data_IF_516128334910
#
_entry.id   IF_516128334910
#
_cell.length_a   1.000
_cell.length_b   1.000
_cell.length_c   1.000
_cell.angle_alpha   90.00
_cell.angle_beta   90.00
_cell.angle_gamma   90.00
#
_symmetry.space_group_name_H-M   'P 1'
#
loop_
_entity.id
_entity.type
_entity.pdbx_description
1 polymer ?
#
# COMPACT_ATOMS: atom_id res chain seq x y z
N UNK A 1 12.06 -1.85 -3.30
CA UNK A 1 11.30 -3.13 -4.14
C UNK A 1 11.12 -4.34 -3.33
N UNK A 2 10.13 -5.01 -3.62
CA UNK A 2 9.89 -6.59 -2.88
C UNK A 2 10.21 -7.45 -3.84
N UNK A 3 10.93 -8.59 -3.00
CA UNK A 3 11.42 -10.08 -4.15
C UNK A 3 10.27 -10.80 -4.21
N UNK A 4 8.78 -10.60 -4.06
CA UNK A 4 7.50 -11.35 -4.01
C UNK A 4 7.12 -11.06 -5.57
N UNK A 5 6.70 -11.73 -6.34
CA UNK A 5 5.80 -11.87 -7.36
C UNK A 5 4.23 -11.43 -7.18
N UNK A 6 3.94 -10.51 -8.05
CA UNK A 6 2.65 -10.48 -7.60
C UNK A 6 1.51 -11.05 -8.77
N UNK A 7 2.28 -11.02 -9.92
CA UNK A 7 1.60 -11.68 -11.05
C UNK A 7 0.81 -12.99 -10.72
N UNK A 8 -0.31 -13.43 -11.32
CA UNK A 8 -0.59 -14.78 -10.84
C UNK A 8 -1.19 -15.18 -9.22
N UNK A 9 -0.64 -14.43 -8.13
CA UNK A 9 -1.09 -14.73 -7.07
C UNK A 9 -2.61 -14.19 -7.13
N UNK A 10 -3.25 -14.98 -6.30
CA UNK A 10 -4.86 -14.32 -5.58
C UNK A 10 -5.23 -13.24 -5.10
N UNK A 11 -5.59 -12.36 -5.22
CA UNK A 11 -5.81 -10.71 -4.99
C UNK A 11 -7.07 -10.96 -3.72
N UNK A 12 -7.33 -11.93 -3.40
CA UNK A 12 -7.86 -11.81 -2.52
C UNK A 12 -7.13 -11.94 -0.82
N UNK A 13 -6.89 -13.21 -1.02
CA UNK A 13 -6.01 -13.61 0.60
C UNK A 13 -4.53 -13.90 0.20
N UNK A 14 -3.73 -13.42 -0.71
CA UNK A 14 -2.48 -13.43 -0.81
C UNK A 14 -1.69 -12.07 -0.27
N UNK A 15 -1.61 -12.15 0.49
CA UNK A 15 -1.00 -10.77 1.53
C UNK A 15 0.15 -9.84 0.67
N UNK A 16 0.97 -10.45 0.20
CA UNK A 16 2.29 -10.05 -0.37
C UNK A 16 1.79 -9.50 -2.03
N UNK A 17 0.77 -10.31 -2.29
CA UNK A 17 0.12 -9.39 -4.00
C UNK A 17 -0.66 -8.13 -3.31
N UNK A 18 -1.45 -8.26 -2.15
CA UNK A 18 -2.16 -6.84 -1.80
C UNK A 18 -1.35 -5.83 -1.09
N UNK A 19 -0.41 -5.90 -0.37
CA UNK A 19 1.05 -5.09 0.14
C UNK A 19 1.36 -4.87 -1.47
N UNK A 20 1.92 -5.67 -2.18
CA UNK A 20 2.86 -4.53 -3.06
C UNK A 20 1.74 -3.45 -3.97
N UNK A 21 0.91 -4.25 -4.20
CA UNK A 21 -0.04 -3.15 -4.67
C UNK A 21 -1.00 -1.50 -3.78
N UNK A 22 -1.25 -2.04 -2.45
CA UNK A 22 -1.37 -1.03 -1.80
C UNK A 22 -0.52 -0.05 -1.40
N UNK A 23 0.73 -0.90 -0.83
CA UNK A 23 2.05 0.10 -1.07
C UNK A 23 2.14 1.18 -2.03
N UNK A 24 2.52 0.69 -3.44
CA UNK A 24 1.59 1.68 -4.87
C UNK A 24 0.83 2.80 -4.54
N UNK A 25 -0.67 2.28 -4.17
CA UNK A 25 -1.28 3.23 -3.96
C UNK A 25 -1.31 4.14 -2.97
N UNK A 26 -0.61 3.86 -1.64
CA UNK A 26 -0.59 4.56 -0.75
C UNK A 26 0.60 5.70 -1.17
N UNK A 27 1.62 5.16 -1.74
CA UNK A 27 2.56 6.06 -2.30
C UNK A 27 2.48 6.79 -3.28
N UNK A 28 1.66 6.52 -3.88
CA UNK A 28 0.79 7.55 -4.88
C UNK A 28 0.38 8.83 -4.84
N UNK A 29 -0.59 8.44 -3.87
CA UNK A 29 -1.55 9.57 -3.01
C UNK A 29 -0.82 10.26 -2.50
N UNK A 30 0.54 10.13 -1.80
CA UNK A 30 1.13 10.85 -1.13
C UNK A 30 2.42 11.47 -2.00
N UNK A 31 2.39 10.90 -2.99
CA UNK A 31 2.88 11.55 -3.90
C UNK A 31 2.45 13.22 -4.78
N UNK A 32 1.42 12.59 -4.86
CA UNK A 32 0.25 13.68 -5.51
C UNK A 32 -0.57 14.75 -4.27
N UNK A 33 -0.06 14.59 -3.16
CA UNK A 33 -0.28 15.55 -2.27
C UNK A 33 0.46 16.33 -1.97
N UNK A 34 1.87 16.30 -2.68
CA UNK A 34 3.41 17.13 -2.77
C UNK A 34 4.12 16.73 -2.01
N UNK A 35 4.74 15.28 -1.62
CA UNK A 35 5.93 14.37 -1.68
C UNK A 35 6.51 14.23 -2.62
N UNK A 36 7.64 14.57 -3.05
CA UNK A 36 8.70 14.69 -3.93
C UNK A 36 9.33 13.14 -4.29
N UNK A 37 9.54 12.30 -2.88
CA UNK A 37 9.70 10.97 -2.63
C UNK A 37 9.65 9.93 -1.78
N UNK A 38 8.44 9.03 -2.44
CA UNK A 38 7.71 8.35 -0.91
C UNK A 38 8.27 6.53 -1.13
N UNK A 39 8.63 6.36 0.02
CA UNK A 39 8.39 5.17 0.03
C UNK A 39 7.85 4.39 0.95
N UNK A 40 6.79 3.56 0.57
CA UNK A 40 5.87 2.44 1.62
C UNK A 40 6.44 1.00 1.51
N UNK A 41 6.96 0.52 2.71
CA UNK A 41 7.14 -0.88 2.91
C UNK A 41 6.19 -1.63 3.60
N UNK A 42 5.18 -2.81 4.02
CA UNK A 42 4.26 -3.09 4.54
C UNK A 42 4.56 -3.83 4.60
N UNK A 43 4.98 -4.69 5.97
CA UNK A 43 4.99 -6.24 6.54
C UNK A 43 4.08 -6.73 7.50
N UNK A 44 2.85 -7.99 7.21
CA UNK A 44 2.03 -8.83 7.83
C UNK A 44 2.56 -9.56 8.83
N UNK A 45 2.25 -9.93 10.01
CA UNK A 45 2.42 -10.85 11.14
C UNK A 45 1.23 -12.19 10.60
N UNK A 46 2.27 -13.11 10.49
CA UNK A 46 1.26 -14.49 10.87
C UNK A 46 -0.08 -14.25 11.78
N UNK A 47 -1.17 -14.54 11.53
CA UNK A 47 -2.52 -14.58 12.57
C UNK A 47 -2.87 -13.16 12.78
N UNK A 48 -2.32 -12.06 12.41
CA UNK A 48 -3.14 -10.91 12.08
C UNK A 48 -3.66 -10.57 10.62
N UNK A 49 -5.18 -9.74 11.18
CA UNK A 49 -5.61 -9.47 9.59
C UNK A 49 -5.00 -8.70 8.89
N UNK A 50 -5.43 -9.10 7.27
CA UNK A 50 -4.43 -8.19 6.56
C UNK A 50 -4.57 -6.78 6.90
N UNK A 51 -5.39 -5.98 7.29
CA UNK A 51 -5.77 -4.55 7.36
C UNK A 51 -4.66 -4.39 8.58
N UNK A 52 -4.48 -5.11 9.67
CA UNK A 52 -3.43 -4.98 10.72
C UNK A 52 -2.26 -5.50 10.31
N UNK A 53 -1.16 -4.31 9.80
CA UNK A 53 0.30 -4.79 9.53
C UNK A 53 0.72 -4.75 10.73
N UNK A 54 2.22 -5.67 11.08
CA UNK A 54 3.06 -5.31 11.52
C UNK A 54 3.80 -4.18 12.23
N UNK A 55 3.79 -3.48 10.83
CA UNK A 55 4.62 -2.66 10.14
C UNK A 55 4.01 -1.73 9.05
N UNK A 56 3.39 -0.47 8.87
CA UNK A 56 3.34 0.26 7.96
C UNK A 56 4.23 1.37 7.83
N UNK A 57 5.60 1.30 7.11
CA UNK A 57 6.20 2.26 7.20
C UNK A 57 6.60 3.11 6.28
N UNK A 58 5.79 4.21 6.48
CA UNK A 58 6.32 5.09 5.15
C UNK A 58 7.46 6.16 5.04
N UNK A 59 8.49 6.72 4.21
CA UNK A 59 9.56 7.06 4.43
C UNK A 59 9.16 8.02 3.25
N UNK A 60 9.25 9.36 3.70
CA UNK A 60 9.60 10.89 2.35
C UNK A 60 10.09 11.57 2.27
N UNK A 61 10.34 12.24 1.34
CA UNK A 61 11.29 13.61 1.05
C UNK A 61 10.15 14.33 0.93
N UNK A 62 9.69 15.36 1.64
CA UNK A 62 8.56 16.43 1.75
C UNK A 62 8.77 17.69 2.67
N UNK A 63 7.94 18.77 2.61
CA UNK A 63 7.84 19.83 3.79
C UNK A 63 7.29 18.99 5.34
N UNK A 64 7.61 19.26 6.66
CA UNK A 64 7.65 19.07 7.25
C UNK A 64 5.74 18.58 7.84
N UNK A 65 4.54 19.89 7.42
CA UNK A 65 3.52 19.16 7.18
C UNK A 65 2.44 18.50 6.30
N UNK A 66 3.53 18.19 5.68
CA UNK A 66 2.93 16.57 4.99
C UNK A 66 2.79 15.25 5.83
N UNK A 67 2.71 15.25 7.17
CA UNK A 67 3.22 13.86 7.81
C UNK A 67 2.00 13.64 8.36
N UNK A 68 0.66 14.40 8.51
CA UNK A 68 0.01 14.06 9.03
C UNK A 68 -1.24 13.62 8.20
N UNK A 69 -0.69 14.42 6.67
CA UNK A 69 -1.94 13.90 5.57
C UNK A 69 -1.20 12.74 4.82
N UNK A 70 0.16 12.08 4.94
CA UNK A 70 0.49 10.58 4.62
C UNK A 70 0.32 10.02 5.29
N UNK A 71 -0.09 10.22 7.10
CA UNK A 71 -0.77 9.21 8.06
C UNK A 71 -2.57 8.88 7.48
N UNK A 72 -3.12 10.31 7.36
CA UNK A 72 -4.46 9.93 6.96
C UNK A 72 -4.55 9.06 5.72
N UNK A 73 -3.58 9.25 4.67
CA UNK A 73 -3.75 8.58 3.30
C UNK A 73 -3.81 7.53 3.95
N UNK A 74 -2.30 6.54 4.41
CA UNK A 74 -2.58 5.54 4.55
C UNK A 74 -3.16 4.93 5.82
N UNK A 75 -3.54 5.51 6.87
CA UNK A 75 -5.00 4.96 7.28
C UNK A 75 -5.93 4.35 6.65
N UNK A 76 -6.96 5.05 5.47
CA UNK A 76 -7.42 5.06 4.62
C UNK A 76 -7.68 3.84 3.77
N UNK A 77 -6.36 3.82 3.51
CA UNK A 77 -6.12 2.22 2.41
C UNK A 77 -6.22 1.22 3.37
N UNK A 78 -5.71 1.65 4.31
CA UNK A 78 -6.29 0.18 5.13
C UNK A 78 -7.38 -0.59 5.59
N UNK A 79 -8.61 1.06 5.77
CA UNK A 79 -9.87 0.54 5.96
C UNK A 79 -10.44 0.04 4.63
N UNK A 80 -9.79 0.84 3.58
CA UNK A 80 -10.40 0.51 2.56
C UNK A 80 -9.66 -1.02 1.92
N UNK A 81 -8.47 -1.64 2.51
CA UNK A 81 -8.17 -2.56 1.81
C UNK A 81 -8.78 -3.41 0.63
N UNK A 82 -10.18 -3.60 0.71
CA UNK A 82 -10.72 -4.52 -0.40
C UNK A 82 -10.80 -3.70 -1.56
N UNK A 83 -10.70 -2.19 -1.91
CA UNK A 83 -10.37 -1.88 -2.88
C UNK A 83 -9.57 -2.07 -4.15
N UNK A 84 -8.22 -2.66 -3.29
CA UNK A 84 -7.16 -3.26 -4.49
C UNK A 84 -7.63 -4.76 -4.43
N UNK A 85 -8.52 -5.05 -4.39
CA UNK A 85 -9.35 -6.71 -5.00
C UNK A 85 -9.84 -6.25 -6.36
N UNK A 86 -10.61 -4.96 -5.81
CA UNK A 86 -11.60 -4.65 -6.98
C UNK A 86 -10.60 -3.96 -8.13
N UNK A 87 -9.84 -3.84 -7.84
CA UNK A 87 -8.61 -2.93 -8.96
C UNK A 87 -8.14 -3.88 -9.50
N UNK A 88 -7.51 -5.35 -8.91
CA UNK A 88 -6.61 -6.34 -9.86
C UNK A 88 -8.25 -6.75 -10.49
N UNK A 89 -9.38 -7.50 -9.56
CA UNK A 89 -10.12 -8.15 -10.74
C UNK A 89 -10.78 -7.31 -12.15
N UNK A 90 -10.63 -5.30 -12.05
CA UNK A 90 -10.85 -4.96 -13.26
C UNK A 90 -10.22 -4.78 -14.04
N UNK A 91 -9.10 -5.03 -13.49
CA UNK A 91 -7.50 -4.92 -14.76
C UNK A 91 -6.96 -3.70 -14.83
N UNK A 92 -7.45 -2.91 -13.65
CA UNK A 92 -6.49 -1.54 -12.83
C UNK A 92 -5.68 -1.68 -12.18
N UNK A 93 -5.15 -3.00 -11.54
CA UNK A 93 -4.12 -2.74 -10.32
C UNK A 93 -3.08 -2.99 -11.80
N UNK A 94 -1.71 -2.35 -11.61
CA UNK A 94 -0.19 -2.77 -11.92
C UNK A 94 0.76 -3.66 -11.17
N UNK A 95 0.42 -4.97 -11.52
CA UNK A 95 1.27 -6.36 -11.24
C UNK A 95 2.69 -6.44 -11.77
N UNK A 96 3.27 -5.42 -12.99
CA UNK A 96 4.84 -5.32 -13.03
C UNK A 96 4.80 -3.80 -13.72
#
# INVERSE_FOLDING_TARGET
>A
MSMEATAGKNPINHVGKIYNLLSKEIAKDIADAGAEQVYVRLMSQIGKPIDHPLIASVQMVSDKNLEGKAREITDYWFENITEITKMCVEGRAQTF
#
